data_IF_432725030300
#
_entry.id   IF_432725030300
#
_cell.length_a   1.000
_cell.length_b   1.000
_cell.length_c   1.000
_cell.angle_alpha   90.00
_cell.angle_beta   90.00
_cell.angle_gamma   90.00
#
_symmetry.space_group_name_H-M   'P 1'
#
loop_
_entity.id
_entity.type
_entity.pdbx_description
1 polymer ?
#
# COMPACT_ATOMS: atom_id res chain seq x y z
N UNK A 1 -4.78 9.99 13.54
CA UNK A 1 -4.80 10.36 12.07
C UNK A 1 -5.73 9.87 11.01
N UNK A 2 -6.29 10.96 10.53
CA UNK A 2 -7.27 10.32 9.17
C UNK A 2 -7.00 9.99 7.51
N UNK A 3 -7.36 8.73 7.32
CA UNK A 3 -6.34 8.20 6.12
C UNK A 3 -7.40 7.38 5.85
N UNK A 4 -7.06 6.72 4.37
CA UNK A 4 -7.59 5.57 3.57
C UNK A 4 -7.45 4.08 4.71
N UNK A 5 -8.27 3.45 4.88
CA UNK A 5 -8.23 2.79 5.78
C UNK A 5 -7.21 1.23 5.29
N UNK A 6 -7.52 1.29 3.53
CA UNK A 6 -6.67 0.01 3.04
C UNK A 6 -5.35 0.77 2.63
N UNK A 7 -4.46 1.79 3.17
CA UNK A 7 -3.18 2.62 2.98
C UNK A 7 -2.34 1.94 4.31
N UNK A 8 -1.07 1.93 3.79
CA UNK A 8 -0.37 1.43 5.03
C UNK A 8 -0.71 3.12 5.85
N UNK A 9 -0.57 2.65 7.21
CA UNK A 9 -1.07 4.15 7.83
C UNK A 9 0.58 4.71 8.22
N UNK A 10 0.92 5.43 7.30
CA UNK A 10 1.90 6.56 6.98
C UNK A 10 1.05 8.09 6.80
N UNK A 11 2.14 8.98 7.50
CA UNK A 11 1.53 10.54 7.39
C UNK A 11 0.49 10.84 7.83
N UNK A 12 0.54 12.25 8.48
CA UNK A 12 -0.82 13.15 9.11
C UNK A 12 -1.38 12.40 10.39
N UNK A 13 -0.29 13.11 11.55
CA UNK A 13 -0.31 13.13 12.71
C UNK A 13 -1.17 14.57 13.01
N UNK A 14 -2.27 14.27 14.03
CA UNK A 14 -2.92 15.53 14.55
C UNK A 14 -2.53 15.11 15.68
N UNK A 15 -1.97 16.55 16.18
CA UNK A 15 -1.59 16.33 18.03
C UNK A 15 -2.87 17.20 18.76
N UNK A 16 -2.89 16.58 19.68
CA UNK A 16 -3.88 17.21 20.57
C UNK A 16 -3.54 17.76 22.06
N UNK A 17 -3.36 18.64 22.30
CA UNK A 17 -2.79 19.07 24.09
C UNK A 17 -3.03 18.34 24.80
N UNK A 18 -2.52 18.12 26.00
CA UNK A 18 -3.21 17.45 27.06
C UNK A 18 -4.00 18.35 27.83
N UNK A 19 -5.38 17.72 28.25
CA UNK A 19 -6.29 18.80 29.07
C UNK A 19 -7.42 19.40 28.33
N UNK A 20 -6.90 19.74 26.94
CA UNK A 20 -8.07 20.29 25.80
C UNK A 20 -8.99 19.23 25.30
N UNK A 21 -9.59 19.52 24.71
CA UNK A 21 -11.10 18.73 23.64
C UNK A 21 -10.69 20.06 22.52
N UNK A 22 -10.62 18.74 21.30
CA UNK A 22 -10.83 18.63 19.78
C UNK A 22 -11.96 18.44 19.37
N UNK A 23 -12.87 19.17 18.51
CA UNK A 23 -13.70 18.47 17.81
C UNK A 23 -13.28 18.37 15.92
N UNK A 24 -13.04 17.02 15.64
CA UNK A 24 -12.54 17.47 13.86
C UNK A 24 -13.31 16.83 13.17
N UNK A 25 -13.89 17.53 12.36
CA UNK A 25 -14.99 17.35 11.18
C UNK A 25 -14.61 16.50 10.58
N UNK A 26 -14.99 15.43 9.90
CA UNK A 26 -14.30 14.61 8.89
C UNK A 26 -14.70 14.02 7.61
N UNK A 27 -14.27 14.89 6.27
CA UNK A 27 -15.46 14.17 5.03
C UNK A 27 -14.68 13.44 4.50
N UNK A 28 -15.54 12.52 3.35
CA UNK A 28 -14.35 11.64 2.60
C UNK A 28 -15.28 11.94 1.37
N UNK A 29 -13.52 12.01 0.43
CA UNK A 29 -13.58 11.91 -0.82
C UNK A 29 -13.49 11.31 -2.23
N UNK A 30 -14.32 10.07 -2.81
CA UNK A 30 -13.70 9.39 -3.60
C UNK A 30 -13.83 9.40 -5.13
N UNK A 31 -12.71 9.82 -5.85
CA UNK A 31 -12.37 9.94 -7.15
C UNK A 31 -12.35 9.35 -8.05
N UNK A 32 -13.09 9.13 -8.82
CA UNK A 32 -12.97 7.77 -10.13
C UNK A 32 -12.82 8.28 -11.26
N UNK A 33 -12.03 7.63 -11.95
CA UNK A 33 -11.68 8.08 -13.68
C UNK A 33 -12.69 7.51 -14.37
N UNK A 34 -12.69 8.51 -15.24
CA UNK A 34 -13.62 7.85 -16.81
C UNK A 34 -13.57 6.61 -17.41
N UNK A 35 -14.36 5.79 -17.92
CA UNK A 35 -14.16 4.99 -19.12
C UNK A 35 -13.15 4.82 -19.80
N UNK A 36 -13.02 6.34 -20.58
CA UNK A 36 -12.01 6.51 -21.94
C UNK A 36 -10.96 6.69 -21.16
N UNK A 37 -10.46 7.06 -19.83
CA UNK A 37 -9.18 7.47 -19.27
C UNK A 37 -8.44 5.87 -18.99
N UNK A 38 -9.64 5.03 -18.78
CA UNK A 38 -8.98 3.25 -18.05
C UNK A 38 -8.96 2.84 -19.12
N UNK A 39 -9.08 3.22 -20.74
CA UNK A 39 -8.75 2.51 -21.92
C UNK A 39 -7.57 3.14 -22.57
N UNK A 40 -6.89 3.72 -21.52
CA UNK A 40 -5.21 4.30 -22.06
C UNK A 40 -4.19 3.41 -21.86
N UNK A 41 -3.59 2.60 -22.43
CA UNK A 41 -2.44 2.11 -22.22
C UNK A 41 -1.97 1.79 -21.25
N UNK A 42 -1.10 1.75 -20.35
CA UNK A 42 -0.78 1.25 -19.08
C UNK A 42 0.97 1.96 -19.05
N UNK A 43 1.52 2.08 -20.28
CA UNK A 43 2.72 2.46 -20.51
C UNK A 43 2.54 4.34 -20.80
N UNK A 44 1.27 4.76 -21.08
CA UNK A 44 1.13 6.08 -21.47
C UNK A 44 0.85 6.94 -20.16
N UNK A 45 0.02 6.08 -19.38
CA UNK A 45 -1.13 6.58 -18.26
C UNK A 45 -0.40 6.40 -16.96
N UNK A 46 0.98 5.63 -16.93
CA UNK A 46 1.82 5.69 -15.65
C UNK A 46 1.55 5.15 -14.41
N UNK A 47 0.08 5.17 -14.59
CA UNK A 47 -0.58 4.15 -13.09
C UNK A 47 -1.35 3.18 -13.81
N UNK A 48 -1.55 2.27 -12.68
CA UNK A 48 -2.47 1.30 -12.44
C UNK A 48 -3.54 1.19 -11.94
N UNK A 49 -4.85 0.53 -12.34
CA UNK A 49 -5.85 0.43 -11.85
C UNK A 49 -5.59 -0.69 -10.51
N UNK A 50 -6.72 -0.45 -9.71
CA UNK A 50 -6.61 -1.97 -8.25
C UNK A 50 -6.90 -3.61 -9.09
N UNK A 51 -7.10 -3.21 -10.59
CA UNK A 51 -7.42 -4.68 -11.24
C UNK A 51 -6.35 -5.25 -12.24
N UNK A 52 -5.36 -4.32 -12.31
CA UNK A 52 -4.24 -4.82 -12.93
C UNK A 52 -3.10 -4.38 -12.39
N UNK A 53 -2.98 -3.70 -11.37
CA UNK A 53 -1.89 -3.91 -10.95
C UNK A 53 -1.30 -5.80 -10.04
N UNK A 54 -0.05 -5.80 -10.00
CA UNK A 54 0.90 -7.11 -9.49
C UNK A 54 0.31 -7.25 -7.84
N UNK A 55 0.16 -7.99 -7.37
CA UNK A 55 0.40 -8.38 -6.05
C UNK A 55 1.40 -7.71 -5.47
N UNK A 56 0.88 -6.40 -4.68
CA UNK A 56 1.82 -6.55 -3.30
C UNK A 56 1.72 -7.92 -2.18
N UNK A 57 2.97 -7.65 -1.89
CA UNK A 57 2.61 -8.80 -0.72
C UNK A 57 1.63 -9.03 0.31
N UNK A 58 1.11 -7.12 1.23
CA UNK A 58 0.61 -7.38 1.99
C UNK A 58 -0.61 -6.36 1.69
N UNK A 59 -1.15 -5.83 0.63
CA UNK A 59 -1.76 -4.65 0.78
C UNK A 59 -2.66 -4.31 -0.94
N UNK A 60 -3.57 -3.52 -1.02
CA UNK A 60 -4.30 -3.02 -2.14
C UNK A 60 -3.27 -2.35 -3.21
N UNK A 61 -3.14 -2.24 -4.16
CA UNK A 61 -2.51 -1.27 -5.05
C UNK A 61 -3.05 0.19 -5.11
N UNK A 62 -2.57 1.02 -3.77
CA UNK A 62 -2.02 2.51 -3.77
C UNK A 62 -0.54 2.83 -3.62
N UNK A 63 -0.79 4.13 -4.45
CA UNK A 63 0.61 4.42 -4.28
C UNK A 63 1.87 4.07 -2.71
N UNK A 64 1.05 4.72 -1.95
CA UNK A 64 1.72 4.42 -0.38
C UNK A 64 2.07 3.09 -0.59
N UNK A 65 1.66 1.99 -0.80
CA UNK A 65 1.59 0.29 -0.64
C UNK A 65 2.71 0.46 -1.11
N UNK A 66 2.50 0.80 -2.44
CA UNK A 66 3.71 0.08 -3.45
C UNK A 66 4.65 0.82 -3.16
N UNK A 67 5.18 2.10 -2.46
CA UNK A 67 6.81 2.69 -2.31
C UNK A 67 6.77 2.03 -1.06
N UNK A 68 6.32 1.65 0.11
CA UNK A 68 6.54 0.63 1.27
C UNK A 68 7.00 -1.03 0.83
N UNK A 69 6.18 -1.72 0.18
CA UNK A 69 6.51 -3.05 -0.36
C UNK A 69 7.98 -2.78 -1.26
N UNK A 70 8.04 -1.78 -1.73
CA UNK A 70 9.57 -1.38 -2.26
C UNK A 70 10.64 -1.28 -1.45
N UNK A 71 10.15 -0.88 -0.20
CA UNK A 71 11.23 -0.30 0.75
C UNK A 71 11.50 -1.63 1.49
N UNK A 72 10.32 -2.50 2.11
CA UNK A 72 10.42 -3.50 2.31
C UNK A 72 11.41 -4.71 1.63
N UNK A 73 10.74 -4.87 0.25
CA UNK A 73 11.80 -5.70 -0.51
C UNK A 73 13.25 -5.69 -0.51
N UNK A 74 13.60 -3.95 -0.59
CA UNK A 74 14.95 -4.11 -0.66
C UNK A 74 15.50 -3.97 0.63
N UNK A 75 14.97 -3.78 1.47
CA UNK A 75 16.01 -3.48 2.59
C UNK A 75 15.74 -5.24 3.66
N UNK A 76 14.96 -6.50 2.58
CA UNK A 76 15.36 -7.63 2.64
C UNK A 76 15.95 -8.34 1.99
N UNK A 77 16.26 -7.22 0.46
CA UNK A 77 17.27 -7.79 0.10
C UNK A 77 18.56 -7.54 -0.19
N UNK A 78 19.03 -6.41 0.17
CA UNK A 78 20.10 -5.96 0.81
C UNK A 78 21.12 -6.31 1.93
N UNK A 79 19.61 -6.28 3.00
CA UNK A 79 20.25 -6.22 4.96
C UNK A 79 19.73 -7.12 5.51
N UNK A 80 19.23 -8.35 4.46
CA UNK A 80 18.57 -9.63 4.84
C UNK A 80 17.49 -9.51 5.92
N UNK A 81 16.85 -8.15 6.44
CA UNK A 81 16.28 -8.10 7.84
C UNK A 81 15.13 -6.65 7.14
N UNK A 82 14.06 -7.13 8.03
CA UNK A 82 12.41 -6.28 7.66
C UNK A 82 12.64 -5.62 9.59
N UNK A 83 12.68 -3.75 9.14
CA UNK A 83 12.40 -3.22 10.60
C UNK A 83 10.44 -3.42 10.49
N UNK A 84 10.32 -4.11 11.99
CA UNK A 84 8.96 -4.61 12.39
C UNK A 84 8.23 -3.28 12.29
N UNK A 85 9.15 -2.03 13.00
CA UNK A 85 8.07 -0.82 12.90
C UNK A 85 7.56 -0.21 11.44
N UNK A 86 8.50 -0.54 10.62
CA UNK A 86 8.02 -0.01 9.30
C UNK A 86 7.56 -1.13 8.24
N UNK A 87 7.10 -2.02 8.82
CA UNK A 87 6.53 -3.47 8.00
C UNK A 87 5.55 -4.34 9.19
N UNK A 88 5.00 -4.67 8.32
CA UNK A 88 3.36 -5.28 9.43
C UNK A 88 4.28 -6.67 8.76
N UNK A 89 4.54 -7.72 9.96
CA UNK A 89 5.37 -8.77 9.64
C UNK A 89 5.29 -9.98 8.72
N UNK A 90 6.88 -10.46 9.02
CA UNK A 90 6.99 -11.91 8.11
C UNK A 90 6.26 -12.63 7.99
N UNK A 91 4.54 -13.24 8.67
CA UNK A 91 4.16 -14.61 8.76
C UNK A 91 3.06 -14.90 7.24
N UNK A 92 3.29 -13.47 5.94
CA UNK A 92 2.35 -13.49 5.05
C UNK A 92 3.78 -13.92 4.01
N UNK A 93 5.11 -13.32 4.07
CA UNK A 93 5.96 -13.64 3.04
C UNK A 93 7.12 -14.87 2.94
N UNK A 94 7.00 -16.04 4.22
CA UNK A 94 7.09 -17.42 4.25
C UNK A 94 6.49 -18.00 2.62
N UNK A 95 5.08 -17.83 2.80
CA UNK A 95 4.79 -18.49 2.25
C UNK A 95 4.45 -18.17 0.76
N UNK A 96 4.86 -16.94 0.20
CA UNK A 96 5.29 -17.01 -1.37
C UNK A 96 6.42 -17.20 -1.59
N UNK A 97 7.78 -16.85 -0.94
CA UNK A 97 8.92 -17.74 -1.03
C UNK A 97 9.08 -19.02 -1.13
N UNK A 98 8.74 -19.90 -0.58
CA UNK A 98 8.46 -21.12 -0.36
C UNK A 98 7.75 -22.05 -1.20
N UNK A 99 6.15 -21.78 -1.56
CA UNK A 99 5.79 -22.52 -2.27
C UNK A 99 6.24 -22.35 -4.11
N UNK A 100 6.86 -23.64 -4.50
CA UNK A 100 6.56 -23.66 -6.06
C UNK A 100 5.22 -23.06 -6.49
N UNK A 101 5.34 -22.37 -7.55
CA UNK A 101 4.60 -22.07 -8.97
C UNK A 101 4.08 -23.15 -9.26
N UNK A 102 3.10 -23.87 -8.79
CA UNK A 102 2.81 -24.78 -10.28
C UNK A 102 2.16 -23.79 -11.10
N UNK A 103 3.15 -24.47 -12.26
CA UNK A 103 2.45 -24.14 -13.67
C UNK A 103 1.40 -24.67 -14.16
N UNK A 104 -0.05 -23.51 -14.47
CA UNK A 104 -1.14 -24.67 -14.84
C UNK A 104 -0.80 -25.41 -16.34
N UNK A 105 -1.16 -26.40 -16.06
CA UNK A 105 -1.07 -27.55 -17.34
C UNK A 105 -1.53 -26.97 -18.51
#
# INVERSE_FOLDING_TARGET
>A
MVANPQAMPSGGSMMVTSGTFAGISVWGDAIYTTKRVRGIPVELRKCLYSDEAVSLANHRYLSKNCQQDCWQRYTVRYCNCSPDFLFVSKDQLYEQTTKPQKKPT
#
